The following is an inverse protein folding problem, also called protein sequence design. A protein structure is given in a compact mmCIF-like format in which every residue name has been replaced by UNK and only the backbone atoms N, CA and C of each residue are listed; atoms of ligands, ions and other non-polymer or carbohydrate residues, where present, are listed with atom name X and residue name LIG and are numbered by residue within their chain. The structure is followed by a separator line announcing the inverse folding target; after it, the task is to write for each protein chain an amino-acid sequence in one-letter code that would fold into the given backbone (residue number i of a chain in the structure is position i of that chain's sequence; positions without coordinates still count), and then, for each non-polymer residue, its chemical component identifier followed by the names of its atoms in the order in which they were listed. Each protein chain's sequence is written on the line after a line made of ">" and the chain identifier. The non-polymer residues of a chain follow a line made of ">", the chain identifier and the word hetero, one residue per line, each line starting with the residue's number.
data_IF_798086966753
#
_entry.id   IF_798086966753
#
_cell.length_a   1.000
_cell.length_b   1.000
_cell.length_c   1.000
_cell.angle_alpha   90.00
_cell.angle_beta   90.00
_cell.angle_gamma   90.00
#
_symmetry.space_group_name_H-M   'P 1'
#
loop_
_entity.id
_entity.type
_entity.pdbx_description
1 polymer ?
#
# COMPACT_ATOMS: atom_id res chain seq x y z
N UNK A 1 7.36 7.25 -1.73
CA UNK A 1 6.82 7.64 -1.04
C UNK A 1 6.74 9.37 -0.87
N UNK A 2 5.47 9.54 -0.54
CA UNK A 2 5.56 11.60 -0.72
C UNK A 2 4.82 11.74 0.44
N UNK A 3 5.01 12.93 1.26
CA UNK A 3 3.84 13.53 2.23
C UNK A 3 3.37 14.50 1.42
N UNK A 4 1.62 14.78 1.65
CA UNK A 4 0.56 15.66 1.59
C UNK A 4 0.77 17.20 3.18
N UNK A 5 1.57 16.70 3.88
CA UNK A 5 2.20 18.00 5.19
C UNK A 5 1.79 18.84 4.33
N UNK A 6 0.49 20.10 4.49
CA UNK A 6 0.58 21.19 3.84
C UNK A 6 2.12 22.19 4.23
N UNK A 7 3.06 22.17 4.62
CA UNK A 7 4.32 23.01 4.95
C UNK A 7 5.07 22.53 3.93
N UNK A 8 5.09 21.53 3.08
CA UNK A 8 5.99 20.83 2.24
C UNK A 8 5.45 20.98 0.77
N UNK A 9 4.32 21.67 0.64
CA UNK A 9 3.80 21.95 -0.66
C UNK A 9 5.02 23.07 -1.19
N UNK A 10 5.06 22.38 -2.88
CA UNK A 10 5.19 24.22 -3.00
C UNK A 10 4.65 24.71 -4.38
N UNK A 11 4.00 25.96 -4.67
CA UNK A 11 3.20 27.02 -4.82
C UNK A 11 4.15 27.82 -5.58
N UNK A 12 3.98 27.51 -6.95
CA UNK A 12 5.40 28.47 -8.28
C UNK A 12 4.65 29.73 -8.12
N UNK A 13 3.59 30.20 -7.36
CA UNK A 13 3.98 31.55 -7.51
C UNK A 13 4.18 32.18 -6.41
N UNK A 14 4.63 31.61 -5.82
CA UNK A 14 5.44 32.23 -4.11
C UNK A 14 7.02 32.07 -4.44
N UNK A 15 7.74 33.06 -4.22
CA UNK A 15 8.92 32.77 -4.44
C UNK A 15 9.45 33.24 -3.29
N UNK A 16 9.51 32.70 -1.59
CA UNK A 16 10.18 32.61 -0.60
C UNK A 16 11.74 32.56 -0.52
N UNK A 17 12.35 33.29 -0.03
CA UNK A 17 13.84 33.16 -0.31
C UNK A 17 14.42 32.14 0.89
N UNK A 18 13.55 31.79 2.28
CA UNK A 18 13.52 30.97 3.13
C UNK A 18 12.30 30.42 3.35
N UNK A 19 12.19 28.61 3.35
CA UNK A 19 11.60 27.94 4.46
C UNK A 19 11.45 27.61 5.60
N UNK A 20 10.64 27.87 6.71
CA UNK A 20 10.23 27.02 7.91
C UNK A 20 8.96 25.80 7.46
N UNK A 21 10.32 24.74 8.06
CA UNK A 21 8.83 23.36 7.89
C UNK A 21 9.19 22.54 9.30
N UNK A 22 7.57 21.62 10.06
CA UNK A 22 8.11 21.23 10.85
C UNK A 22 8.34 19.76 10.35
N UNK A 23 9.35 19.12 10.75
CA UNK A 23 9.53 17.77 10.81
C UNK A 23 9.71 16.39 11.75
N UNK A 24 8.93 15.45 11.58
CA UNK A 24 9.08 14.45 12.30
C UNK A 24 10.93 13.85 12.95
N UNK A 25 10.89 13.98 14.31
CA UNK A 25 12.65 13.11 14.86
C UNK A 25 12.76 11.68 13.90
N UNK A 26 13.35 11.32 13.64
CA UNK A 26 13.73 9.83 13.20
C UNK A 26 13.39 8.70 14.35
N UNK A 27 13.54 9.10 15.58
CA UNK A 27 13.07 8.21 16.52
C UNK A 27 11.39 8.18 16.88
N UNK A 28 10.94 8.91 16.17
CA UNK A 28 9.35 8.85 16.07
C UNK A 28 8.66 8.70 14.94
N UNK A 29 9.62 7.99 14.22
CA UNK A 29 9.19 7.22 13.04
C UNK A 29 9.22 5.69 12.93
N UNK A 30 8.89 4.80 13.95
CA UNK A 30 8.50 3.74 13.52
C UNK A 30 7.08 3.48 13.73
N UNK A 31 6.08 4.14 13.94
CA UNK A 31 5.00 3.39 13.53
C UNK A 31 4.31 4.08 12.17
N UNK A 32 5.34 4.67 11.79
CA UNK A 32 5.02 5.28 10.09
C UNK A 32 5.26 3.88 9.27
N UNK A 33 6.78 3.45 9.87
CA UNK A 33 6.94 2.50 9.23
C UNK A 33 6.01 1.10 9.46
N UNK A 34 6.02 0.67 10.16
CA UNK A 34 5.13 -0.37 10.94
C UNK A 34 3.57 -0.03 10.00
N UNK A 35 3.39 1.22 9.62
CA UNK A 35 1.74 0.99 9.59
C UNK A 35 1.92 1.10 7.36
N UNK A 36 3.24 1.25 7.06
CA UNK A 36 3.29 1.25 5.90
C UNK A 36 3.78 -0.50 5.15
N UNK A 37 4.28 -1.03 6.35
CA UNK A 37 3.96 -2.67 6.29
C UNK A 37 2.98 -3.18 5.98
N UNK A 38 2.08 -3.07 7.00
CA UNK A 38 1.19 -3.65 6.97
C UNK A 38 -0.05 -2.95 5.85
N UNK A 39 -0.29 -1.86 5.65
CA UNK A 39 -0.74 -1.39 4.47
C UNK A 39 -0.15 -1.91 3.08
N UNK A 40 0.79 -1.66 2.61
CA UNK A 40 1.25 -2.50 1.77
C UNK A 40 1.45 -3.90 1.77
N UNK A 41 1.72 -4.92 2.63
CA UNK A 41 0.72 -6.23 2.79
C UNK A 41 -0.24 -6.23 2.28
N UNK A 42 -1.45 -5.63 3.01
CA UNK A 42 -2.90 -5.59 2.18
C UNK A 42 -3.08 -5.16 1.41
N UNK A 43 -2.23 -4.11 0.73
CA UNK A 43 -2.48 -3.48 -0.80
C UNK A 43 -2.43 -4.80 -1.83
N UNK A 44 -1.55 -5.58 -1.41
CA UNK A 44 -1.28 -7.19 -2.41
C UNK A 44 -2.09 -7.96 -2.08
N UNK A 45 -2.72 -8.34 -1.26
CA UNK A 45 -4.21 -9.10 -0.25
C UNK A 45 -5.04 -8.57 -1.71
N UNK A 46 -5.36 -7.60 -1.08
CA UNK A 46 -6.63 -7.02 -2.02
C UNK A 46 -6.33 -6.39 -3.64
N UNK A 47 -5.10 -6.42 -4.12
CA UNK A 47 -4.89 -6.72 -5.56
C UNK A 47 -5.32 -8.26 -6.42
N UNK A 48 -4.61 -8.89 -5.26
CA UNK A 48 -4.58 -10.63 -5.75
C UNK A 48 -6.66 -11.11 -5.60
N UNK A 49 -7.23 -10.94 -4.43
CA UNK A 49 -8.42 -10.88 -3.93
C UNK A 49 -9.29 -10.46 -5.01
N UNK A 50 -9.60 -9.25 -5.88
CA UNK A 50 -10.13 -8.49 -6.50
C UNK A 50 -9.79 -8.23 -7.89
N UNK A 51 -8.41 -9.69 -8.11
CA UNK A 51 -8.16 -9.92 -9.75
C UNK A 51 -9.36 -10.59 -10.21
N UNK A 52 -9.87 -10.37 -11.49
CA UNK A 52 -10.61 -10.88 -12.34
C UNK A 52 -9.74 -11.78 -13.88
N UNK A 53 -10.28 -13.04 -14.00
CA UNK A 53 -9.72 -13.67 -14.60
C UNK A 53 -9.42 -12.63 -16.59
N UNK A 54 -8.12 -12.69 -16.60
CA UNK A 54 -8.26 -11.92 -18.48
C UNK A 54 -7.62 -12.69 -19.23
N UNK A 55 -7.61 -12.42 -20.83
CA UNK A 55 -6.73 -12.97 -21.49
C UNK A 55 -6.77 -11.67 -22.11
N UNK A 56 -5.34 -11.70 -22.61
CA UNK A 56 -4.65 -10.40 -23.73
C UNK A 56 -3.41 -11.53 -24.33
N UNK A 57 -2.91 -10.64 -25.35
CA UNK A 57 -1.61 -11.02 -25.82
C UNK A 57 -1.29 -12.79 -26.05
N UNK A 58 -2.62 -13.77 -26.64
CA UNK A 58 -2.59 -14.85 -26.49
C UNK A 58 -2.78 -15.95 -25.13
N UNK A 59 -2.85 -15.27 -24.28
CA UNK A 59 -2.57 -15.62 -22.82
C UNK A 59 -3.69 -15.23 -22.05
N UNK A 60 -4.33 -16.28 -21.38
CA UNK A 60 -4.84 -16.40 -20.13
C UNK A 60 -4.28 -16.39 -18.89
N UNK A 61 -4.56 -15.27 -17.69
CA UNK A 61 -3.91 -15.55 -16.56
C UNK A 61 -5.65 -15.64 -15.64
N UNK A 62 -5.63 -16.43 -14.83
CA UNK A 62 -6.79 -16.98 -13.85
C UNK A 62 -6.61 -15.86 -12.61
N UNK A 63 -7.90 -15.66 -12.09
CA UNK A 63 -7.93 -14.70 -10.69
C UNK A 63 -7.57 -15.94 -9.91
N UNK A 64 -7.30 -15.42 -8.57
CA UNK A 64 -6.98 -15.98 -7.28
C UNK A 64 -8.65 -17.33 -7.02
N UNK A 65 -8.31 -18.32 -7.05
CA UNK A 65 -9.27 -19.42 -6.20
C UNK A 65 -9.53 -18.96 -4.76
N UNK A 66 -10.86 -17.78 -4.99
CA UNK A 66 -10.71 -17.91 -3.43
C UNK A 66 -11.00 -18.69 -2.68
N UNK A 67 -12.51 -19.54 -2.99
CA UNK A 67 -12.81 -20.51 -2.14
C UNK A 67 -11.28 -21.45 -1.48
N UNK A 68 -10.98 -22.31 -3.05
CA UNK A 68 -9.49 -23.37 -2.68
C UNK A 68 -8.71 -22.64 -1.56
N UNK A 69 -8.28 -21.17 -1.73
CA UNK A 69 -7.32 -20.39 -0.56
C UNK A 69 -8.20 -20.04 0.77
N UNK A 70 -8.99 -20.27 0.90
CA UNK A 70 -9.70 -20.16 1.92
C UNK A 70 -9.89 -21.79 2.63
N UNK A 71 -9.99 -22.84 1.94
CA UNK A 71 -9.64 -24.15 2.61
C UNK A 71 -8.77 -24.21 3.13
N UNK A 72 -7.21 -23.79 1.92
CA UNK A 72 -6.04 -23.84 2.50
C UNK A 72 -5.43 -23.11 3.74
N UNK A 73 -6.06 -21.54 3.71
CA UNK A 73 -6.17 -20.92 4.93
C UNK A 73 -6.36 -21.61 6.34
N UNK A 74 -7.72 -22.34 6.13
CA UNK A 74 -8.28 -23.43 7.12
C UNK A 74 -6.95 -24.54 7.68
N UNK A 75 -6.96 -24.91 6.55
CA UNK A 75 -5.88 -26.21 7.01
C UNK A 75 -4.74 -26.01 7.51
N UNK A 76 -3.93 -24.53 7.48
CA UNK A 76 -3.38 -23.99 8.16
C UNK A 76 -3.00 -23.35 9.47
N UNK A 77 -4.75 -23.29 10.00
CA UNK A 77 -5.16 -22.40 10.79
C UNK A 77 -4.87 -21.37 11.12
N UNK A 78 -4.92 -20.33 10.08
CA UNK A 78 -4.45 -18.91 9.65
C UNK A 78 -6.14 -18.16 9.70
N UNK A 79 -7.19 -18.65 9.78
CA UNK A 79 -8.60 -18.62 9.05
C UNK A 79 -9.42 -19.24 10.19
N UNK A 80 -10.24 -19.08 10.95
CA UNK A 80 -11.51 -20.27 11.34
C UNK A 80 -12.47 -20.96 10.23
#
# INVERSE_FOLDING_TARGET
>A
AFSTASQLRIHTSEKPTTRHVELLTNDAMSPLFLAVIEATEEAIYNSMFRATTMSGNGHTVEALPIDKTVEILKEHRSIK
#
